data_IF_430972056682
#
_entry.id   IF_430972056682
#
_cell.length_a   1.000
_cell.length_b   1.000
_cell.length_c   1.000
_cell.angle_alpha   90.00
_cell.angle_beta   90.00
_cell.angle_gamma   90.00
#
_symmetry.space_group_name_H-M   'P 1'
#
loop_
_entity.id
_entity.type
_entity.pdbx_description
1 polymer ?
#
# COMPACT_ATOMS: atom_id res chain seq x y z
N UNK A 1 -26.65 -22.73 45.84
CA UNK A 1 -26.35 -22.02 44.81
C UNK A 1 -25.27 -21.44 44.91
N UNK A 2 -24.39 -21.83 44.01
CA UNK A 2 -23.05 -21.99 43.96
C UNK A 2 -22.66 -19.91 43.29
N UNK A 3 -21.91 -18.84 43.62
CA UNK A 3 -21.94 -18.02 43.75
C UNK A 3 -20.89 -17.51 42.59
N UNK A 4 -21.13 -18.08 41.63
CA UNK A 4 -20.14 -17.69 40.63
C UNK A 4 -20.57 -17.68 38.77
N UNK A 5 -22.27 -17.71 38.72
CA UNK A 5 -22.76 -17.44 37.20
C UNK A 5 -23.13 -15.46 37.25
N UNK A 6 -22.82 -14.68 38.23
CA UNK A 6 -23.12 -13.42 37.55
C UNK A 6 -21.75 -13.05 36.77
N UNK A 7 -20.57 -13.52 36.83
CA UNK A 7 -19.46 -13.34 36.26
C UNK A 7 -19.73 -13.32 34.85
N UNK A 8 -20.42 -14.67 34.61
CA UNK A 8 -20.38 -15.24 33.33
C UNK A 8 -21.36 -14.42 32.27
N UNK A 9 -22.17 -14.09 33.18
CA UNK A 9 -23.35 -13.00 32.27
C UNK A 9 -22.64 -11.37 31.99
N UNK A 10 -21.59 -11.21 32.61
CA UNK A 10 -20.87 -10.02 32.93
C UNK A 10 -19.93 -9.97 31.76
N UNK A 11 -18.81 -11.61 31.70
CA UNK A 11 -18.07 -11.25 30.99
C UNK A 11 -18.47 -11.94 29.75
N UNK A 12 -19.64 -12.86 28.98
CA UNK A 12 -19.83 -12.49 27.55
C UNK A 12 -20.61 -11.31 27.09
N UNK A 13 -20.83 -10.20 27.34
CA UNK A 13 -21.15 -9.10 26.98
C UNK A 13 -20.15 -8.13 26.68
N UNK A 14 -19.18 -8.22 27.97
CA UNK A 14 -17.26 -7.35 27.72
C UNK A 14 -16.91 -8.52 26.44
N UNK A 15 -16.91 -9.37 26.30
CA UNK A 15 -16.29 -9.94 25.38
C UNK A 15 -16.34 -9.69 23.87
N UNK A 16 -17.83 -9.50 24.09
CA UNK A 16 -18.82 -9.10 22.63
C UNK A 16 -18.36 -7.82 22.10
N UNK A 17 -18.71 -6.97 23.40
CA UNK A 17 -18.38 -5.60 23.09
C UNK A 17 -16.86 -5.30 22.71
N UNK A 18 -16.03 -5.84 23.48
CA UNK A 18 -14.19 -5.89 23.05
C UNK A 18 -14.32 -6.05 21.70
N UNK A 19 -15.08 -7.75 21.03
CA UNK A 19 -14.67 -7.78 19.61
C UNK A 19 -15.66 -7.11 18.68
N UNK A 20 -16.36 -6.17 19.18
CA UNK A 20 -17.23 -4.95 18.50
C UNK A 20 -16.00 -4.06 17.94
N UNK A 21 -16.08 -3.54 19.21
CA UNK A 21 -15.09 -2.31 19.67
C UNK A 21 -13.70 -2.38 18.61
N UNK A 22 -13.18 -4.01 19.00
CA UNK A 22 -11.74 -3.95 18.17
C UNK A 22 -12.17 -3.82 16.65
N UNK A 23 -13.43 -4.66 16.23
CA UNK A 23 -14.09 -4.29 14.75
C UNK A 23 -14.03 -2.70 14.18
N UNK A 24 -14.33 -2.19 15.01
CA UNK A 24 -14.91 -0.94 15.00
C UNK A 24 -13.53 0.14 15.15
N UNK A 25 -12.54 -0.46 15.80
CA UNK A 25 -10.91 0.39 16.00
C UNK A 25 -9.96 -0.12 14.54
N UNK A 26 -10.18 -1.40 14.01
CA UNK A 26 -9.92 -2.10 12.77
C UNK A 26 -10.81 -0.79 11.84
N UNK A 27 -9.88 0.16 11.16
CA UNK A 27 -10.24 0.69 10.21
C UNK A 27 -11.73 -0.08 8.98
N UNK A 28 -12.76 0.67 9.23
CA UNK A 28 -13.66 -0.10 8.09
C UNK A 28 -12.35 0.35 6.77
N UNK A 29 -12.56 -0.62 6.07
CA UNK A 29 -11.81 -0.93 4.57
C UNK A 29 -13.14 -0.38 4.08
N UNK A 30 -13.15 0.47 3.56
CA UNK A 30 -13.77 1.57 3.03
C UNK A 30 -14.87 0.37 1.76
N UNK A 31 -16.02 0.60 1.67
CA UNK A 31 -17.04 0.67 0.73
C UNK A 31 -16.68 -0.70 0.19
N UNK A 32 -17.37 -1.73 0.49
CA UNK A 32 -18.40 -2.34 -0.32
C UNK A 32 -19.20 -1.85 -1.89
N UNK A 33 -18.36 -1.32 -2.99
CA UNK A 33 -18.73 -1.38 -3.61
C UNK A 33 -18.57 -1.88 -4.96
N UNK A 34 -19.68 -2.92 -5.56
CA UNK A 34 -18.98 -3.84 -6.37
C UNK A 34 -18.20 -4.28 -6.46
N UNK A 35 -17.83 -5.81 -6.26
CA UNK A 35 -16.62 -6.91 -6.26
C UNK A 35 -16.76 -7.07 -7.77
N UNK A 36 -16.04 -5.99 -8.80
CA UNK A 36 -15.13 -6.68 -10.02
C UNK A 36 -14.40 -7.95 -9.05
N UNK A 37 -13.96 -8.96 -9.39
CA UNK A 37 -12.91 -9.67 -8.59
C UNK A 37 -11.22 -8.86 -8.70
N UNK A 38 -10.89 -8.75 -7.78
CA UNK A 38 -9.75 -7.36 -7.39
C UNK A 38 -8.88 -8.34 -8.50
N UNK A 39 -8.66 -8.22 -9.46
CA UNK A 39 -7.57 -8.72 -10.58
C UNK A 39 -6.76 -9.44 -9.81
N UNK A 40 -6.38 -10.74 -9.94
CA UNK A 40 -5.44 -11.68 -9.53
C UNK A 40 -3.84 -10.68 -9.51
N UNK A 41 -3.75 -10.14 -10.59
CA UNK A 41 -2.21 -9.48 -10.87
C UNK A 41 -2.19 -8.62 -9.69
N UNK A 42 -3.21 -7.56 -9.34
CA UNK A 42 -3.19 -6.26 -8.26
C UNK A 42 -3.13 -7.00 -6.60
N UNK A 43 -3.91 -8.28 -6.79
CA UNK A 43 -3.68 -8.90 -5.81
C UNK A 43 -2.36 -9.50 -5.50
N UNK A 44 -2.17 -10.02 -5.88
CA UNK A 44 -0.25 -10.18 -6.11
C UNK A 44 0.37 -9.51 -6.02
N UNK A 45 0.68 -8.16 -6.35
CA UNK A 45 1.59 -6.82 -6.07
C UNK A 45 1.10 -6.23 -5.23
N UNK A 46 0.00 -6.81 -4.47
CA UNK A 46 -0.61 -5.83 -2.68
C UNK A 46 0.57 -7.00 -2.11
N UNK A 47 0.84 -8.05 -2.15
CA UNK A 47 1.13 -9.36 -0.97
C UNK A 47 2.88 -8.68 -1.68
N UNK A 48 3.30 -8.96 -2.83
CA UNK A 48 4.85 -8.58 -3.07
C UNK A 48 5.23 -7.56 -2.37
N UNK A 49 4.46 -6.27 -2.49
CA UNK A 49 4.79 -4.61 -1.69
C UNK A 49 4.50 -4.97 -0.37
N UNK A 50 3.80 -5.62 -0.06
CA UNK A 50 3.93 -6.12 1.59
C UNK A 50 4.74 -7.15 2.27
N UNK A 51 5.41 -8.13 1.33
CA UNK A 51 6.74 -8.93 1.45
C UNK A 51 8.23 -8.25 1.38
N UNK A 52 8.14 -6.95 0.91
CA UNK A 52 9.17 -6.48 0.75
C UNK A 52 9.95 -5.70 1.54
N UNK A 53 11.10 -5.87 1.98
CA UNK A 53 11.73 -5.11 3.52
C UNK A 53 11.86 -3.97 3.34
N UNK A 54 11.82 -3.33 3.96
CA UNK A 54 11.26 -1.54 4.32
C UNK A 54 12.17 -1.17 5.09
N UNK A 55 13.32 -0.85 4.35
CA UNK A 55 14.38 -0.25 5.06
C UNK A 55 14.55 1.30 6.20
N UNK A 56 13.70 0.01 7.37
CA UNK A 56 13.91 1.19 8.47
C UNK A 56 15.59 1.14 9.12
N UNK A 57 15.35 1.99 9.87
CA UNK A 57 16.49 2.00 10.54
C UNK A 57 18.22 3.20 9.75
N UNK A 58 17.38 3.50 8.60
CA UNK A 58 18.34 4.32 7.88
C UNK A 58 19.44 3.58 7.06
N UNK A 59 19.00 2.69 6.76
CA UNK A 59 19.06 1.67 5.83
C UNK A 59 18.97 2.21 4.33
N UNK A 60 20.19 1.21 3.52
CA UNK A 60 19.93 2.71 2.18
C UNK A 60 18.40 2.46 1.41
N UNK A 61 17.94 3.05 1.03
CA UNK A 61 16.56 2.62 0.45
C UNK A 61 16.44 2.99 -0.82
N UNK A 62 17.54 2.88 -1.63
CA UNK A 62 17.58 2.87 -2.95
C UNK A 62 17.08 1.38 -3.78
N UNK A 63 18.00 0.08 -3.12
CA UNK A 63 17.40 -0.80 -3.70
C UNK A 63 16.14 -1.00 -3.76
N UNK A 64 14.94 -0.66 -2.08
CA UNK A 64 13.76 -0.77 -2.15
C UNK A 64 12.88 0.25 -3.27
N UNK A 65 13.44 1.20 -3.03
CA UNK A 65 12.56 2.50 -4.52
C UNK A 65 12.88 1.64 -5.76
N UNK A 66 13.62 0.82 -5.85
CA UNK A 66 14.17 -0.21 -6.69
C UNK A 66 13.18 -0.90 -7.61
N UNK A 67 12.83 -1.35 -6.51
CA UNK A 67 11.85 -3.07 -6.45
C UNK A 67 10.25 -1.97 -6.62
N UNK A 68 10.06 -1.23 -6.08
CA UNK A 68 8.80 -0.52 -6.05
C UNK A 68 8.90 0.06 -7.76
N UNK A 69 9.76 0.71 -7.97
CA UNK A 69 9.78 0.79 -9.58
C UNK A 69 9.33 -0.18 -10.69
N UNK A 70 10.19 -1.43 -10.51
CA UNK A 70 10.10 -2.59 -11.03
C UNK A 70 8.87 -3.24 -11.01
N UNK A 71 8.23 -2.90 -9.45
CA UNK A 71 6.52 -3.69 -9.39
C UNK A 71 5.76 -2.94 -10.30
N UNK A 72 5.28 -1.53 -10.50
CA UNK A 72 5.44 -0.27 -11.00
C UNK A 72 5.10 -0.56 -12.19
N UNK A 73 6.28 -0.24 -12.88
CA UNK A 73 7.04 -1.00 -14.37
C UNK A 73 6.03 -2.04 -15.58
N UNK A 74 5.95 -3.32 -13.79
CA UNK A 74 4.82 -4.52 -14.56
C UNK A 74 3.66 -4.73 -14.38
N UNK A 75 3.15 -4.14 -13.50
CA UNK A 75 1.57 -3.79 -13.45
C UNK A 75 1.61 -2.48 -14.54
N UNK A 76 2.08 -1.76 -14.92
CA UNK A 76 1.40 -0.55 -16.09
C UNK A 76 2.04 -1.51 -17.96
N UNK A 77 2.98 -2.45 -17.45
CA UNK A 77 2.82 -3.64 -18.74
C UNK A 77 1.53 -4.00 -19.32
N UNK A 78 1.10 -5.15 -18.20
CA UNK A 78 0.15 -5.86 -18.09
C UNK A 78 -1.22 -4.99 -18.28
N UNK A 79 -1.62 -3.77 -17.33
CA UNK A 79 -2.51 -3.19 -17.74
C UNK A 79 -2.70 -2.25 -19.14
N UNK A 80 -1.62 -1.86 -19.42
CA UNK A 80 -1.64 -0.57 -20.03
C UNK A 80 -0.55 -1.20 -21.38
N UNK A 81 -0.90 -1.80 -21.99
CA UNK A 81 0.67 -2.76 -23.26
C UNK A 81 0.90 -1.65 -24.20
N UNK A 82 0.07 -0.44 -24.47
CA UNK A 82 0.10 0.78 -25.41
C UNK A 82 0.54 1.49 -24.94
N UNK A 83 1.03 1.49 -23.69
CA UNK A 83 0.99 3.05 -23.15
C UNK A 83 2.88 3.08 -23.07
N UNK A 84 3.54 2.31 -24.05
CA UNK A 84 5.17 2.47 -24.26
C UNK A 84 5.92 3.10 -22.45
N UNK A 85 5.42 2.54 -21.38
CA UNK A 85 5.41 2.81 -19.65
C UNK A 85 7.38 2.44 -19.42
N UNK A 86 7.70 1.59 -20.17
CA UNK A 86 8.87 0.98 -20.19
C UNK A 86 10.18 2.36 -20.62
N UNK A 87 9.53 3.30 -21.18
CA UNK A 87 10.31 3.99 -21.87
C UNK A 87 10.22 5.16 -21.08
N UNK A 88 9.16 5.37 -20.00
CA UNK A 88 9.26 6.81 -19.24
C UNK A 88 9.81 6.75 -17.89
N UNK A 89 10.47 7.86 -17.44
CA UNK A 89 11.88 7.47 -16.53
C UNK A 89 11.95 9.28 -15.98
N UNK A 90 12.44 9.35 -14.75
CA UNK A 90 11.85 10.75 -14.17
C UNK A 90 10.66 10.83 -13.50
N UNK A 91 10.50 12.21 -14.30
CA UNK A 91 9.46 13.00 -13.82
C UNK A 91 7.93 12.58 -14.55
N UNK A 92 8.98 12.19 -16.24
CA UNK A 92 7.97 11.65 -16.98
C UNK A 92 6.56 10.79 -16.64
N UNK A 93 7.96 10.06 -15.67
CA UNK A 93 7.28 8.36 -15.11
C UNK A 93 5.97 8.70 -13.69
N UNK A 94 6.40 9.64 -12.79
CA UNK A 94 5.43 10.43 -12.03
C UNK A 94 4.14 10.89 -12.60
N UNK A 95 4.08 12.11 -13.50
CA UNK A 95 3.20 12.27 -14.37
C UNK A 95 2.39 11.19 -15.02
N UNK A 96 2.93 10.43 -15.23
CA UNK A 96 2.03 9.03 -16.06
C UNK A 96 1.18 8.26 -15.02
N UNK A 97 2.28 7.79 -13.59
CA UNK A 97 0.92 7.10 -12.79
C UNK A 97 0.17 8.21 -11.88
N UNK A 98 0.80 9.40 -11.86
CA UNK A 98 -0.31 10.47 -11.45
C UNK A 98 -1.95 10.36 -12.10
N UNK A 99 -1.35 10.85 -13.44
CA UNK A 99 -2.73 11.20 -14.78
C UNK A 99 -3.79 9.79 -14.49
N UNK A 100 -3.04 8.43 -13.73
CA UNK A 100 -4.13 7.30 -13.93
C UNK A 100 -4.82 7.12 -12.36
N UNK A 101 -4.25 8.14 -11.64
CA UNK A 101 -4.60 7.92 -10.06
C UNK A 101 -4.36 9.28 -9.33
N UNK A 102 -4.85 10.23 -9.37
CA UNK A 102 -4.70 11.95 -8.70
C UNK A 102 -4.72 11.35 -7.35
N UNK A 103 -5.94 9.73 -7.00
CA UNK A 103 -5.83 9.96 -5.86
C UNK A 103 -4.84 9.50 -4.99
N UNK A 104 -3.90 8.66 -5.72
CA UNK A 104 -2.49 8.14 -4.56
C UNK A 104 -1.32 9.32 -4.71
N UNK A 105 -1.50 10.71 -5.34
CA UNK A 105 -0.59 11.58 -5.30
C UNK A 105 1.09 10.99 -5.57
N UNK A 106 1.45 10.44 -6.38
CA UNK A 106 2.61 9.92 -6.63
C UNK A 106 3.46 11.13 -7.08
N UNK A 107 3.31 12.12 -7.43
CA UNK A 107 4.03 13.38 -7.54
C UNK A 107 5.02 13.76 -7.09
N UNK A 108 4.55 14.04 -5.78
CA UNK A 108 5.30 14.05 -4.17
C UNK A 108 6.43 13.60 -4.37
N UNK A 109 6.23 12.38 -4.35
CA UNK A 109 7.48 10.88 -4.39
C UNK A 109 8.60 11.31 -5.55
N UNK A 110 8.91 12.31 -5.99
CA UNK A 110 9.90 12.18 -6.66
C UNK A 110 11.33 11.47 -6.29
N UNK A 111 11.56 11.13 -4.89
CA UNK A 111 12.42 10.44 -4.57
C UNK A 111 12.17 8.65 -4.78
N UNK A 112 11.20 8.54 -4.91
CA UNK A 112 10.91 7.18 -6.15
C UNK A 112 11.64 6.82 -7.06
N UNK A 113 11.91 8.20 -8.10
CA UNK A 113 12.60 7.73 -9.36
C UNK A 113 13.80 8.13 -9.05
N UNK A 114 14.20 9.30 -8.22
CA UNK A 114 15.45 9.98 -8.11
C UNK A 114 16.57 9.15 -7.32
N UNK A 115 16.04 8.71 -5.98
CA UNK A 115 16.35 7.93 -4.90
C UNK A 115 16.86 6.62 -5.27
N UNK A 116 16.44 6.31 -6.25
CA UNK A 116 16.43 4.50 -6.82
C UNK A 116 17.89 4.99 -6.97
N UNK A 117 18.55 6.03 -7.92
CA UNK A 117 19.68 6.13 -8.57
C UNK A 117 21.10 6.95 -7.81
N UNK A 118 20.62 7.08 -6.36
CA UNK A 118 21.25 7.54 -5.46
C UNK A 118 22.12 6.94 -4.40
N UNK A 119 23.15 6.84 -4.25
CA UNK A 119 23.81 5.58 -3.60
C UNK A 119 23.44 5.54 -1.39
N UNK A 120 23.15 6.56 -1.49
CA UNK A 120 23.17 6.91 0.10
C UNK A 120 21.87 7.43 -0.05
N UNK A 121 20.54 7.11 -0.82
CA UNK A 121 19.25 7.61 -0.25
C UNK A 121 18.58 7.22 1.00
N UNK A 122 18.72 7.73 2.21
CA UNK A 122 18.17 7.26 3.12
C UNK A 122 16.70 8.21 3.49
N UNK A 123 15.52 7.25 3.95
CA UNK A 123 14.27 8.09 4.05
C UNK A 123 13.96 7.74 5.42
N UNK A 124 12.97 8.60 6.08
CA UNK A 124 12.61 8.40 7.45
C UNK A 124 11.35 7.65 7.25
N UNK A 125 11.14 6.76 8.41
CA UNK A 125 10.36 5.70 8.54
C UNK A 125 8.55 6.29 8.09
N UNK A 126 8.35 7.67 8.22
CA UNK A 126 7.41 8.26 8.27
C UNK A 126 7.13 8.35 6.51
N UNK A 127 8.15 8.54 5.73
CA UNK A 127 8.05 8.89 4.40
C UNK A 127 8.27 7.52 3.30
N UNK A 128 8.85 6.15 4.46
CA UNK A 128 8.73 4.79 3.86
C UNK A 128 7.40 4.78 3.94
N UNK A 129 6.57 4.55 4.88
CA UNK A 129 4.75 4.11 5.18
C UNK A 129 3.97 4.97 4.31
N UNK A 130 4.56 6.16 4.35
CA UNK A 130 4.05 7.17 3.27
C UNK A 130 3.69 7.09 1.68
N UNK A 131 4.79 6.59 1.43
CA UNK A 131 5.12 6.08 0.07
C UNK A 131 4.22 4.74 -0.28
N UNK A 132 4.54 3.68 0.79
CA UNK A 132 4.24 2.72 0.51
C UNK A 132 2.38 2.45 0.63
N UNK A 133 1.89 3.49 1.12
CA UNK A 133 0.13 3.90 1.28
C UNK A 133 -0.26 4.78 -0.08
N UNK A 134 1.09 5.24 -0.93
CA UNK A 134 0.16 6.13 -1.78
C UNK A 134 0.58 4.97 -3.01
N UNK A 135 1.32 3.97 -3.03
CA UNK A 135 1.97 3.01 -4.03
C UNK A 135 0.58 2.02 -3.91
N UNK A 136 0.29 1.69 -2.89
CA UNK A 136 -1.14 0.88 -2.28
C UNK A 136 -2.43 1.08 -2.98
N UNK A 137 -2.58 2.93 -2.67
CA UNK A 137 -3.87 3.31 -3.32
C UNK A 137 -3.76 3.71 -4.79
N UNK A 138 -2.49 3.32 -5.31
CA UNK A 138 -2.67 3.51 -6.79
C UNK A 138 -2.81 2.16 -7.18
N UNK A 139 -1.67 1.00 -6.36
CA UNK A 139 -2.26 -0.31 -7.15
C UNK A 139 -3.89 -0.33 -7.07
N UNK A 140 -4.78 -0.08 -5.96
CA UNK A 140 -5.99 -0.67 -6.13
C UNK A 140 -6.71 0.15 -6.88
N UNK A 141 -6.31 1.58 -7.36
CA UNK A 141 -7.44 2.49 -8.03
C UNK A 141 -6.88 3.12 -9.66
N UNK A 142 -5.83 2.28 -9.62
CA UNK A 142 -5.37 2.93 -10.97
C UNK A 142 -6.03 2.56 -12.58
N UNK A 143 -6.75 1.45 -12.11
CA UNK A 143 -7.78 1.00 -13.42
C UNK A 143 -9.23 1.91 -13.59
#
# INVERSE_FOLDING_TARGET
PAPGWWLLLILLPALGYGLWRARTLLPKKASADTVEPLDPLRQAALVELAQMPKPYDGAPAGAWLQQINGLLKRLCRNHYPYSQSHTLNGRKWLAFLDNRCPAAGLTRWMILVEGAYKPECKLDDKAINGLTQSVETWIRKHV
#
